data_IF_385017200975
#
_entry.id   IF_385017200975
#
_cell.length_a   1.000
_cell.length_b   1.000
_cell.length_c   1.000
_cell.angle_alpha   90.00
_cell.angle_beta   90.00
_cell.angle_gamma   90.00
#
_symmetry.space_group_name_H-M   'P 1'
#
loop_
_entity.id
_entity.type
_entity.pdbx_description
1 polymer ?
#
# COMPACT_ATOMS: atom_id res chain seq x y z
N UNK A 1 0.90 15.76 9.18
CA UNK A 1 1.23 14.55 9.78
C UNK A 1 1.26 13.17 8.82
N UNK A 2 2.01 12.53 8.63
CA UNK A 2 2.14 11.13 8.30
C UNK A 2 2.80 10.37 8.76
N UNK A 3 3.48 8.85 8.18
CA UNK A 3 4.58 8.35 8.49
C UNK A 3 4.47 7.39 6.79
N UNK A 4 5.70 6.53 6.75
CA UNK A 4 6.13 6.19 5.23
C UNK A 4 6.72 4.69 6.48
N UNK A 5 6.20 3.03 5.59
CA UNK A 5 6.49 1.95 6.08
C UNK A 5 7.65 1.09 4.32
N UNK A 6 8.48 0.43 5.37
CA UNK A 6 9.49 0.16 4.50
C UNK A 6 8.71 -1.15 3.59
N UNK A 7 7.00 -1.44 3.72
CA UNK A 7 6.48 -2.01 3.07
C UNK A 7 6.00 -1.56 2.24
N UNK A 8 5.64 -1.39 0.77
CA UNK A 8 4.97 -1.17 -0.42
C UNK A 8 4.85 -1.53 -1.91
N UNK A 9 4.84 -0.54 -2.79
CA UNK A 9 5.16 -1.48 -4.03
C UNK A 9 6.56 -2.17 -5.11
N UNK A 10 7.66 -1.49 -3.89
CA UNK A 10 9.04 -1.94 -4.37
C UNK A 10 9.30 -3.03 -3.67
N UNK A 11 8.35 -3.62 -2.35
CA UNK A 11 8.50 -5.10 -1.92
C UNK A 11 8.06 -5.98 -3.16
N UNK A 12 6.77 -5.39 -3.58
CA UNK A 12 5.93 -6.50 -4.98
C UNK A 12 7.10 -6.71 -5.74
N UNK A 13 7.63 -5.57 -6.44
CA UNK A 13 9.08 -6.10 -7.16
C UNK A 13 10.12 -7.32 -6.67
N UNK A 14 10.17 -7.44 -5.38
CA UNK A 14 11.04 -8.30 -5.06
C UNK A 14 10.64 -9.61 -5.23
N UNK A 15 9.34 -9.66 -5.67
CA UNK A 15 8.54 -11.16 -6.13
C UNK A 15 9.07 -11.45 -7.36
N UNK A 16 7.88 -10.29 -7.85
CA UNK A 16 7.58 -10.66 -9.46
C UNK A 16 7.80 -9.27 -10.18
N UNK A 17 8.44 -9.36 -11.50
CA UNK A 17 8.52 -8.32 -12.57
C UNK A 17 7.54 -7.44 -12.77
N UNK A 18 7.60 -6.47 -13.69
CA UNK A 18 6.05 -5.66 -13.97
C UNK A 18 5.16 -6.39 -14.69
N UNK A 19 5.69 -7.12 -15.79
CA UNK A 19 4.85 -8.12 -16.54
C UNK A 19 3.95 -9.36 -16.29
N UNK A 20 4.79 -9.83 -14.89
CA UNK A 20 4.05 -11.06 -14.23
C UNK A 20 2.87 -9.70 -13.27
N UNK A 21 3.12 -9.18 -12.83
CA UNK A 21 2.22 -8.66 -12.07
C UNK A 21 0.79 -7.84 -12.67
N UNK A 22 1.12 -7.47 -13.93
CA UNK A 22 0.02 -6.78 -15.20
C UNK A 22 -0.79 -7.90 -15.49
N UNK A 23 -0.09 -9.18 -15.89
CA UNK A 23 -0.90 -10.45 -16.23
C UNK A 23 -1.46 -10.75 -15.39
N UNK A 24 -0.78 -10.78 -13.60
CA UNK A 24 -2.13 -11.66 -12.51
C UNK A 24 -3.02 -10.43 -11.95
N UNK A 25 -3.28 -9.23 -12.24
CA UNK A 25 -4.15 -8.23 -11.55
C UNK A 25 -5.50 -8.37 -11.98
N UNK A 26 -5.78 -8.88 -13.85
CA UNK A 26 -7.41 -9.30 -14.02
C UNK A 26 -7.96 -10.62 -13.62
N UNK A 27 -6.47 -11.68 -12.63
CA UNK A 27 -7.22 -12.65 -12.12
C UNK A 27 -7.60 -12.20 -10.95
N UNK A 28 -6.86 -11.24 -10.02
CA UNK A 28 -7.25 -11.03 -8.42
C UNK A 28 -8.92 -11.11 -8.20
N UNK A 29 -8.84 -11.19 -7.35
CA UNK A 29 -10.62 -10.87 -6.28
C UNK A 29 -10.60 -10.45 -5.32
N UNK A 30 -10.76 -8.83 -5.88
CA UNK A 30 -10.68 -7.48 -4.52
C UNK A 30 -11.91 -8.06 -3.23
N UNK A 31 -12.50 -8.93 -3.78
CA UNK A 31 -13.96 -9.01 -2.68
C UNK A 31 -13.86 -10.32 -1.80
N UNK A 32 -13.07 -10.77 -2.26
CA UNK A 32 -12.61 -12.35 -1.28
C UNK A 32 -11.36 -12.69 -1.03
N UNK A 33 -11.23 -11.98 0.38
CA UNK A 33 -10.40 -12.16 1.25
C UNK A 33 -9.36 -13.67 0.72
N UNK A 34 -7.92 -12.84 0.98
CA UNK A 34 -7.26 -14.48 1.00
C UNK A 34 -7.00 -15.72 2.33
N UNK A 35 -7.63 -14.91 3.41
CA UNK A 35 -7.26 -15.63 4.44
C UNK A 35 -5.44 -15.37 5.09
N UNK A 36 -4.69 -15.15 4.11
CA UNK A 36 -3.13 -14.66 4.06
C UNK A 36 -2.86 -12.80 5.39
N UNK A 37 -2.64 -13.69 6.36
CA UNK A 37 -1.81 -12.49 7.34
C UNK A 37 -0.33 -12.40 7.29
N UNK A 38 0.14 -11.94 6.16
CA UNK A 38 1.19 -10.81 5.62
C UNK A 38 1.45 -9.88 6.08
N UNK A 39 2.72 -9.86 6.43
CA UNK A 39 3.60 -8.16 6.34
C UNK A 39 4.70 -8.46 5.57
N UNK A 40 4.22 -7.82 4.13
CA UNK A 40 5.65 -7.75 3.13
C UNK A 40 6.43 -6.93 2.99
N UNK A 41 7.91 -7.52 3.62
CA UNK A 41 8.97 -6.29 3.73
C UNK A 41 10.09 -7.61 2.90
N UNK A 42 11.04 -6.87 2.23
CA UNK A 42 12.18 -7.68 1.38
C UNK A 42 13.45 -7.96 2.98
N UNK A 43 13.43 -7.62 3.92
CA UNK A 43 14.47 -7.21 4.81
C UNK A 43 14.02 -7.05 6.07
N UNK A 44 14.49 -7.47 7.11
CA UNK A 44 13.97 -7.41 8.50
C UNK A 44 14.09 -5.77 8.83
N UNK A 45 12.89 -4.56 9.54
CA UNK A 45 12.76 -3.74 9.88
C UNK A 45 11.65 -3.23 9.22
N UNK A 46 10.82 -2.22 10.17
CA UNK A 46 9.92 -1.36 9.78
C UNK A 46 10.23 0.09 10.30
N UNK A 47 9.64 1.13 9.76
CA UNK A 47 9.66 2.43 10.42
C UNK A 47 8.45 2.67 10.38
N UNK A 48 6.80 2.35 10.44
CA UNK A 48 5.85 2.72 10.33
C UNK A 48 5.25 2.04 9.82
N UNK A 49 3.77 1.90 10.45
CA UNK A 49 3.27 2.17 11.65
C UNK A 49 3.90 1.26 13.17
N UNK A 50 5.08 0.50 13.08
CA UNK A 50 5.86 0.05 13.70
C UNK A 50 7.27 0.56 13.49
N UNK A 51 7.48 0.95 14.74
CA UNK A 51 9.06 1.54 14.98
C UNK A 51 9.83 0.38 15.35
N UNK A 52 10.52 -0.61 14.55
CA UNK A 52 11.03 -1.97 15.07
C UNK A 52 11.87 -1.93 14.07
N UNK A 53 13.40 -2.02 14.00
CA UNK A 53 14.68 -2.34 13.40
C UNK A 53 14.59 -3.45 12.74
N UNK A 54 14.43 -4.37 13.89
CA UNK A 54 14.42 -5.87 14.13
C UNK A 54 13.07 -6.66 13.04
N UNK A 55 11.95 -5.79 12.95
CA UNK A 55 10.55 -6.52 12.79
C UNK A 55 10.62 -7.53 11.64
N UNK A 56 10.22 -8.77 12.02
CA UNK A 56 10.70 -9.87 10.29
C UNK A 56 9.61 -9.62 9.49
N UNK A 57 9.93 -9.41 8.32
CA UNK A 57 8.74 -9.81 7.21
C UNK A 57 7.73 -11.41 7.55
N UNK A 58 6.47 -11.54 7.27
CA UNK A 58 5.90 -12.35 7.47
C UNK A 58 4.74 -12.70 5.81
N UNK A 59 4.94 -13.76 6.00
CA UNK A 59 4.82 -14.44 3.99
C UNK A 59 5.21 -15.69 4.33
N UNK A 60 4.37 -16.28 5.27
CA UNK A 60 4.23 -17.73 5.14
C UNK A 60 2.82 -17.74 5.72
N UNK A 61 1.75 -18.66 5.73
CA UNK A 61 2.22 -20.05 4.17
C UNK A 61 2.34 -19.15 3.36
N UNK A 62 3.07 -19.67 2.30
CA UNK A 62 3.18 -19.34 0.63
C UNK A 62 2.64 -20.37 0.01
N UNK A 63 1.21 -19.77 -0.73
CA UNK A 63 0.27 -20.68 -1.91
C UNK A 63 1.26 -21.29 -2.73
N UNK A 64 0.96 -21.99 -3.34
CA UNK A 64 1.40 -22.27 -5.09
C UNK A 64 0.96 -21.57 -5.93
N UNK A 65 -0.05 -21.23 -5.97
CA UNK A 65 -0.67 -20.16 -6.89
C UNK A 65 -0.24 -18.93 -6.80
N UNK A 66 0.97 -18.43 -7.69
CA UNK A 66 1.21 -17.13 -7.76
C UNK A 66 0.32 -15.99 -7.72
N UNK A 67 -0.86 -16.37 -8.08
CA UNK A 67 -2.12 -14.85 -8.03
C UNK A 67 -2.35 -14.79 -6.57
N UNK A 68 -2.82 -16.04 -5.61
CA UNK A 68 -2.95 -16.21 -4.60
C UNK A 68 -2.23 -15.24 -3.51
N UNK A 69 -0.72 -15.64 -3.83
CA UNK A 69 0.51 -15.28 -3.33
C UNK A 69 0.22 -13.71 -3.21
N UNK A 70 0.27 -13.48 -4.78
CA UNK A 70 0.44 -11.63 -5.08
C UNK A 70 -0.87 -10.64 -4.42
N UNK A 71 -2.17 -11.68 -4.23
CA UNK A 71 -3.69 -11.13 -3.91
C UNK A 71 -2.64 -11.04 -1.95
N UNK A 72 -2.52 -11.96 -1.53
CA UNK A 72 -2.12 -11.94 -0.06
C UNK A 72 -1.14 -10.60 0.09
N UNK A 73 -0.05 -10.39 -0.57
CA UNK A 73 1.04 -9.55 -0.37
C UNK A 73 0.19 -7.95 -0.73
N UNK A 74 -0.58 -8.10 -1.54
CA UNK A 74 -1.46 -6.86 -1.67
C UNK A 74 -2.17 -6.43 -0.45
N UNK A 75 -3.27 -7.42 0.00
CA UNK A 75 -3.98 -7.12 1.26
C UNK A 75 -2.97 -6.86 2.26
N UNK A 76 -1.80 -7.01 2.84
CA UNK A 76 -0.53 -7.50 4.03
C UNK A 76 -0.70 -5.75 3.58
N UNK A 77 -0.38 -5.34 2.40
CA UNK A 77 0.55 -3.97 2.73
C UNK A 77 -0.59 -2.74 2.71
N UNK A 78 -2.28 -3.37 2.16
CA UNK A 78 -3.20 -2.43 1.84
C UNK A 78 -3.22 -2.36 4.06
N UNK A 79 -3.70 -3.48 4.97
CA UNK A 79 -3.51 -3.49 5.91
C UNK A 79 -2.62 -2.72 7.14
N UNK A 80 -1.12 -2.53 6.32
CA UNK A 80 -0.64 -1.86 6.82
C UNK A 80 -0.72 -0.39 6.79
N UNK A 81 -1.01 0.20 5.71
CA UNK A 81 -1.95 1.20 5.31
C UNK A 81 -3.02 1.80 6.42
N UNK A 82 -3.95 0.81 6.33
CA UNK A 82 -5.02 0.87 7.61
C UNK A 82 -4.25 1.06 9.23
N UNK A 83 -3.94 0.51 9.29
CA UNK A 83 -2.74 0.22 10.98
C UNK A 83 -2.23 1.80 10.87
N UNK A 84 -1.46 2.09 9.93
CA UNK A 84 -1.08 3.55 9.45
C UNK A 84 -2.07 4.85 9.56
N UNK A 85 -2.99 4.68 9.25
CA UNK A 85 -3.93 5.60 9.39
C UNK A 85 -4.68 5.53 10.96
N UNK A 86 -4.65 4.17 11.71
CA UNK A 86 -5.08 3.88 12.90
C UNK A 86 -4.80 4.48 13.86
N UNK A 87 -2.92 4.29 13.44
CA UNK A 87 -2.39 5.27 14.50
C UNK A 87 -2.04 6.26 14.60
N UNK A 88 -1.78 7.30 13.25
CA UNK A 88 -2.57 8.53 13.20
C UNK A 88 -3.60 9.00 13.53
N UNK A 89 -4.36 8.68 14.15
CA UNK A 89 -5.62 9.00 14.45
C UNK A 89 -5.42 8.45 16.12
N UNK A 90 -5.17 7.37 16.00
CA UNK A 90 -4.95 7.39 18.06
C UNK A 90 -3.65 8.25 18.37
N UNK A 91 -2.59 9.59 17.57
CA UNK A 91 -1.91 10.65 17.90
C UNK A 91 -2.60 11.97 17.70
N UNK A 92 -4.13 11.43 17.30
CA UNK A 92 -4.48 12.75 17.04
C UNK A 92 -5.10 13.61 15.94
N UNK A 93 -4.45 13.08 14.82
CA UNK A 93 -4.94 13.41 12.91
C UNK A 93 -6.59 12.52 13.32
N UNK A 94 -7.00 13.78 12.11
CA UNK A 94 -8.70 13.30 11.89
C UNK A 94 -8.16 12.36 10.83
N UNK A 95 -9.02 11.31 11.24
CA UNK A 95 -9.28 10.33 10.28
C UNK A 95 -9.38 10.60 8.99
N UNK A 96 -8.94 9.95 7.82
CA UNK A 96 -9.19 10.50 6.38
C UNK A 96 -10.35 9.98 6.00
N UNK A 97 -11.23 11.01 4.96
CA UNK A 97 -12.61 10.97 4.65
C UNK A 97 -12.56 10.38 3.13
N UNK A 98 -11.10 10.36 2.55
CA UNK A 98 -10.82 9.73 0.97
C UNK A 98 -9.44 9.71 1.12
N UNK A 99 -8.64 8.79 0.06
CA UNK A 99 -7.58 8.78 -0.36
C UNK A 99 -7.43 8.94 -1.77
N UNK A 100 -5.84 9.33 -1.66
CA UNK A 100 -5.96 9.79 -3.51
C UNK A 100 -4.36 9.33 -3.39
N UNK A 101 -4.45 7.59 -4.48
CA UNK A 101 -2.96 7.44 -4.60
C UNK A 101 -2.50 8.03 -5.63
N UNK A 102 -0.46 8.20 -5.80
CA UNK A 102 0.23 8.61 -6.91
C UNK A 102 1.29 7.37 -6.92
N UNK A 103 1.72 7.28 -8.06
CA UNK A 103 2.59 6.73 -8.42
C UNK A 103 2.53 5.30 -8.64
N UNK A 104 3.00 4.34 -9.35
CA UNK A 104 2.54 3.21 -10.10
C UNK A 104 1.69 2.35 -9.10
N UNK A 105 1.68 1.83 -8.04
CA UNK A 105 0.46 1.50 -7.17
C UNK A 105 -0.96 2.11 -7.48
N UNK A 106 -0.87 3.25 -8.20
CA UNK A 106 -2.45 3.95 -8.46
C UNK A 106 -2.69 3.17 -9.50
N UNK A 107 -2.28 2.62 -10.67
CA UNK A 107 -2.43 2.04 -12.09
C UNK A 107 -3.32 0.57 -11.80
N UNK A 108 -2.92 -0.40 -10.57
CA UNK A 108 -3.39 -1.69 -10.42
C UNK A 108 -5.00 -1.56 -9.47
N UNK A 109 -6.14 -1.33 -10.85
CA UNK A 109 -7.73 -0.98 -10.84
C UNK A 109 -7.97 -2.08 -8.95
N UNK A 110 -7.48 -3.25 -9.38
CA UNK A 110 -7.98 -4.43 -8.46
C UNK A 110 -6.86 -4.11 -6.73
N UNK A 111 -6.17 -3.51 -7.14
CA UNK A 111 -5.36 -3.02 -5.77
C UNK A 111 -6.10 -2.02 -5.31
N UNK A 112 -6.53 -0.76 -5.88
CA UNK A 112 -7.51 0.53 -5.71
C UNK A 112 -8.73 -0.49 -4.84
N UNK A 113 -9.54 -0.97 -5.28
CA UNK A 113 -10.65 -2.30 -4.58
C UNK A 113 -10.48 -2.76 -3.20
N UNK A 114 -9.09 -3.26 -3.85
CA UNK A 114 -8.80 -3.97 -2.44
C UNK A 114 -8.76 -3.00 -0.98
N UNK A 115 -8.17 -2.00 -1.44
CA UNK A 115 -7.51 -0.58 -0.57
C UNK A 115 -9.27 -0.13 0.03
N UNK A 116 -9.92 0.25 -1.02
CA UNK A 116 -11.22 0.57 -0.76
C UNK A 116 -12.13 0.05 0.38
N UNK A 117 -12.48 -1.54 -0.08
CA UNK A 117 -12.49 -2.14 0.88
C UNK A 117 -12.08 -2.10 2.60
N UNK A 118 -10.88 -2.10 2.35
CA UNK A 118 -10.14 -2.24 3.87
C UNK A 118 -10.30 -0.70 4.78
N UNK A 119 -10.14 0.32 3.83
CA UNK A 119 -9.84 1.39 4.19
C UNK A 119 -11.52 2.02 4.50
N UNK A 120 -12.60 1.57 4.00
CA UNK A 120 -14.01 1.93 4.37
C UNK A 120 -13.72 3.77 3.90
N UNK A 121 -12.91 4.08 3.34
CA UNK A 121 -12.71 5.38 2.60
C UNK A 121 -13.20 5.47 0.67
N UNK A 122 -13.97 6.83 -0.30
CA UNK A 122 -13.45 6.90 -1.53
C UNK A 122 -12.05 7.13 -1.75
N UNK A 123 -11.45 6.10 -2.95
CA UNK A 123 -10.43 5.78 -3.52
C UNK A 123 -11.19 6.96 -4.78
N UNK A 124 -9.90 8.31 -4.57
CA UNK A 124 -10.16 9.31 -5.63
C UNK A 124 -9.01 9.33 -6.25
N UNK A 125 -9.31 9.92 -7.75
CA UNK A 125 -8.11 9.78 -8.37
C UNK A 125 -7.60 11.03 -8.79
N UNK A 126 -6.44 11.56 -7.98
CA UNK A 126 -5.31 12.59 -8.48
C UNK A 126 -5.48 13.35 -9.53
N UNK A 127 -5.57 14.67 -9.55
CA UNK A 127 -5.56 15.48 -10.79
C UNK A 127 -4.36 15.43 -11.38
N UNK A 128 -3.23 15.11 -10.28
CA UNK A 128 -2.09 15.28 -11.25
C UNK A 128 -1.08 13.69 -10.12
N UNK A 129 -0.88 12.92 -10.95
CA UNK A 129 0.31 11.45 -10.59
C UNK A 129 1.76 11.50 -10.48
N UNK A 130 2.13 13.11 -10.56
CA UNK A 130 3.72 13.13 -10.22
C UNK A 130 3.64 13.82 -8.97
N UNK A 131 4.53 13.09 -8.57
CA UNK A 131 5.14 13.45 -7.26
C UNK A 131 5.69 14.80 -7.43
N UNK A 132 6.51 15.19 -8.27
CA UNK A 132 7.38 16.19 -8.77
C UNK A 132 6.18 17.45 -8.84
N UNK A 133 5.15 17.55 -9.07
CA UNK A 133 4.06 18.42 -9.21
C UNK A 133 3.78 18.88 -7.77
N UNK A 134 3.95 18.04 -6.88
CA UNK A 134 2.96 18.33 -5.67
C UNK A 134 4.57 19.05 -4.92
N UNK A 135 5.76 18.96 -5.38
CA UNK A 135 6.89 19.35 -4.72
C UNK A 135 6.85 20.75 -5.46
N UNK A 136 6.76 21.06 -6.46
CA UNK A 136 6.78 22.26 -7.54
C UNK A 136 5.54 23.34 -6.94
N UNK A 137 4.45 23.05 -6.59
CA UNK A 137 3.65 23.77 -5.64
C UNK A 137 3.80 24.22 -4.97
N UNK A 138 4.73 23.26 -3.82
CA UNK A 138 5.16 23.81 -2.50
C UNK A 138 6.00 24.66 -2.94
N UNK A 139 7.21 24.63 -3.46
CA UNK A 139 8.11 25.17 -3.84
C UNK A 139 7.80 26.74 -4.28
N UNK A 140 6.26 26.69 -5.10
CA UNK A 140 5.63 28.51 -5.49
C UNK A 140 5.01 29.09 -3.99
N UNK A 141 4.88 28.29 -3.75
CA UNK A 141 4.07 28.77 -1.95
C UNK A 141 5.28 29.18 -0.86
N UNK A 142 5.85 28.85 -0.62
CA UNK A 142 7.29 28.67 -0.07
C UNK A 142 8.45 30.52 -0.31
N UNK A 143 7.65 30.55 -1.73
CA UNK A 143 8.07 31.66 -2.47
C UNK A 143 7.96 33.33 -2.80
N UNK A 144 6.26 33.18 -1.75
CA UNK A 144 5.63 33.90 -1.06
C UNK A 144 5.53 34.45 0.19
#
# INVERSE_FOLDING_TARGET
VGGGSNSGGAVLRGFFNDAQMSAMTPRLNPALPTGLDYYPLLAPGERFPLNDPSYAPRLTPRPSDDVTFFQGLLEGIARIEQRGYQLLAELGAPSPTSVRSVGGGAQNSAWTKLRARLLKVPMLTPEHQDAAYGAALLALRGTQ
#
